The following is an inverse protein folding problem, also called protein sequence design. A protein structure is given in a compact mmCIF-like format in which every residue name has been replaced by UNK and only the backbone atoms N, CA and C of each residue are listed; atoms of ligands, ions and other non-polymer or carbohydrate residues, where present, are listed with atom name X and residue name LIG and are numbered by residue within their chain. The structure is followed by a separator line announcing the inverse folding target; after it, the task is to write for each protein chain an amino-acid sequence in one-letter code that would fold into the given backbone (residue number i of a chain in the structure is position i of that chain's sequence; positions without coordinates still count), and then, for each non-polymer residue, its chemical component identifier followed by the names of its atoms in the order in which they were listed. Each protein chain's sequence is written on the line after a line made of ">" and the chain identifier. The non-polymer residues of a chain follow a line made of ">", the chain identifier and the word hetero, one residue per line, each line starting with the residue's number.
data_IF_661680691119
#
_entry.id   IF_661680691119
#
_cell.length_a   1.000
_cell.length_b   1.000
_cell.length_c   1.000
_cell.angle_alpha   90.00
_cell.angle_beta   90.00
_cell.angle_gamma   90.00
#
_symmetry.space_group_name_H-M   'P 1'
#
loop_
_entity.id
_entity.type
_entity.pdbx_description
1 polymer ?
#
# COMPACT_ATOMS: atom_id res chain seq x y z
N UNK A 1 -19.62 10.90 26.40
CA UNK A 1 -17.91 11.67 26.35
C UNK A 1 -17.03 10.30 26.63
N UNK A 2 -16.97 9.93 28.16
CA UNK A 2 -16.52 8.83 28.59
C UNK A 2 -16.43 7.27 28.70
N UNK A 3 -17.83 7.17 28.08
CA UNK A 3 -18.35 5.77 27.43
C UNK A 3 -16.94 5.21 26.61
N UNK A 4 -16.99 6.70 25.53
CA UNK A 4 -15.97 6.36 24.36
C UNK A 4 -14.46 6.01 24.50
N UNK A 5 -13.72 6.56 25.67
CA UNK A 5 -12.48 6.74 25.69
C UNK A 5 -12.58 5.26 26.38
N UNK A 6 -13.22 4.59 27.27
CA UNK A 6 -13.12 3.50 27.67
C UNK A 6 -13.14 2.11 26.77
N UNK A 7 -13.71 2.25 25.70
CA UNK A 7 -13.64 1.09 24.22
C UNK A 7 -11.98 1.98 23.64
N UNK A 8 -12.05 2.38 23.74
CA UNK A 8 -10.05 2.90 22.69
C UNK A 8 -8.87 2.15 23.67
N UNK A 9 -8.77 2.16 24.86
CA UNK A 9 -7.75 1.59 26.09
C UNK A 9 -7.75 0.40 26.04
N UNK A 10 -9.18 -0.52 26.38
CA UNK A 10 -9.50 -1.50 26.59
C UNK A 10 -8.93 -2.62 24.77
N UNK A 11 -8.71 -1.60 23.76
CA UNK A 11 -8.74 -2.35 22.69
C UNK A 11 -6.74 -3.04 22.14
N UNK A 12 -6.39 -1.73 22.92
CA UNK A 12 -5.32 -1.61 22.13
C UNK A 12 -4.44 -2.10 23.54
N UNK A 13 -4.40 -2.73 24.92
CA UNK A 13 -4.01 -3.20 25.66
C UNK A 13 -3.13 -4.47 26.17
N UNK A 14 -4.15 -5.50 25.55
CA UNK A 14 -3.97 -6.68 26.02
C UNK A 14 -2.47 -7.19 24.76
N UNK A 15 -1.54 -7.56 25.28
CA UNK A 15 -0.24 -7.98 24.70
C UNK A 15 -0.31 -8.21 23.42
N UNK A 16 -0.13 -7.60 22.16
CA UNK A 16 0.35 -7.94 20.98
C UNK A 16 1.40 -8.97 20.85
N UNK A 17 0.72 -10.38 20.46
CA UNK A 17 1.74 -11.77 20.65
C UNK A 17 1.33 -11.47 18.92
N UNK A 18 2.86 -10.93 18.52
CA UNK A 18 3.38 -11.64 16.81
C UNK A 18 2.32 -12.44 16.58
N UNK A 19 1.87 -13.13 15.84
CA UNK A 19 0.96 -14.44 15.55
C UNK A 19 1.72 -14.88 14.62
N UNK A 20 2.94 -15.43 14.58
CA UNK A 20 3.50 -15.63 13.20
C UNK A 20 2.85 -16.69 12.25
N UNK A 21 1.85 -16.64 11.75
CA UNK A 21 1.03 -18.06 11.40
C UNK A 21 2.28 -18.60 10.14
N UNK A 22 3.11 -17.89 9.12
CA UNK A 22 3.62 -17.89 8.48
C UNK A 22 5.11 -18.04 9.01
N UNK A 23 5.35 -19.54 9.64
CA UNK A 23 6.94 -19.60 9.90
C UNK A 23 8.37 -19.39 9.37
N UNK A 24 7.71 -19.09 8.18
CA UNK A 24 9.08 -18.24 7.20
C UNK A 24 9.31 -16.91 7.07
N UNK A 25 8.18 -16.24 7.65
CA UNK A 25 8.07 -14.74 7.96
C UNK A 25 9.07 -14.62 9.46
N UNK A 26 10.11 -14.20 9.06
CA UNK A 26 10.86 -13.92 10.44
C UNK A 26 10.77 -12.93 11.06
N UNK A 27 9.95 -11.84 10.78
CA UNK A 27 9.74 -10.55 10.97
C UNK A 27 8.36 -9.68 10.89
N UNK A 28 7.45 -9.23 11.37
CA UNK A 28 6.24 -8.47 10.84
C UNK A 28 6.42 -7.25 10.08
N UNK A 29 7.80 -7.06 9.33
CA UNK A 29 7.87 -6.08 8.56
C UNK A 29 8.45 -6.30 7.08
N UNK A 30 7.91 -6.17 5.87
CA UNK A 30 7.68 -5.92 4.83
C UNK A 30 8.30 -5.27 3.69
N UNK A 31 9.37 -5.34 2.29
CA UNK A 31 9.68 -4.05 1.54
C UNK A 31 8.83 -4.60 0.50
N UNK A 32 8.12 -3.67 0.91
CA UNK A 32 6.83 -3.16 -1.27
C UNK A 32 7.88 -2.65 -1.91
N UNK A 33 7.67 -3.35 -3.02
CA UNK A 33 8.55 -3.18 -4.22
C UNK A 33 7.86 -2.27 -5.44
N UNK A 34 6.94 -1.57 -4.84
CA UNK A 34 6.10 -0.68 -5.56
C UNK A 34 6.65 0.87 -6.33
N UNK A 35 7.57 1.24 -5.27
CA UNK A 35 8.28 2.67 -5.21
C UNK A 35 9.65 2.24 -4.76
N UNK A 36 10.68 1.88 -5.86
CA UNK A 36 12.06 1.65 -5.79
C UNK A 36 12.95 2.69 -6.16
N UNK A 37 13.99 2.99 -5.89
CA UNK A 37 15.09 3.96 -6.06
C UNK A 37 15.23 3.81 -7.76
N UNK A 38 14.73 5.39 -8.38
CA UNK A 38 15.14 5.44 -9.46
C UNK A 38 15.69 6.45 -9.59
N UNK A 39 16.26 6.07 -11.08
CA UNK A 39 17.23 6.85 -11.45
C UNK A 39 17.16 7.83 -12.52
N UNK A 40 17.23 8.82 -13.03
CA UNK A 40 17.03 10.14 -13.95
C UNK A 40 16.32 9.55 -15.21
N UNK A 41 16.83 8.73 -15.65
CA UNK A 41 16.21 8.09 -17.06
C UNK A 41 14.79 7.37 -16.86
N UNK A 42 14.64 7.05 -15.25
CA UNK A 42 13.17 6.42 -15.17
C UNK A 42 13.67 5.04 -15.16
N UNK A 43 14.48 4.43 -15.47
CA UNK A 43 15.20 2.84 -14.50
C UNK A 43 15.48 2.84 -13.38
N UNK A 44 14.68 1.56 -12.25
CA UNK A 44 15.88 1.23 -11.11
C UNK A 44 17.12 1.41 -11.71
N UNK A 45 17.39 2.21 -9.64
CA UNK A 45 18.85 2.27 -9.66
C UNK A 45 18.95 0.78 -8.62
N UNK A 46 19.53 -0.47 -9.41
CA UNK A 46 19.57 -1.50 -8.75
C UNK A 46 20.50 -1.69 -8.08
N UNK A 47 21.75 -0.36 -8.23
CA UNK A 47 22.73 -0.67 -7.24
C UNK A 47 22.54 0.04 -6.11
N UNK A 48 21.51 1.46 -5.86
CA UNK A 48 21.30 1.53 -4.64
C UNK A 48 19.88 0.46 -3.93
N UNK A 49 19.23 0.03 -4.71
CA UNK A 49 18.15 -1.32 -4.48
C UNK A 49 18.68 -2.49 -4.00
N UNK A 50 20.08 -2.91 -3.95
CA UNK A 50 20.91 -3.55 -3.94
C UNK A 50 21.47 -3.59 -2.21
N UNK A 51 21.87 -2.46 -2.52
CA UNK A 51 22.24 -2.06 -0.72
C UNK A 51 21.61 -1.76 0.38
N UNK A 52 19.78 -1.95 -0.39
CA UNK A 52 19.01 -1.74 -0.01
C UNK A 52 18.38 -3.21 0.82
N UNK A 53 18.35 -3.84 0.07
CA UNK A 53 17.96 -5.57 -0.39
C UNK A 53 19.24 -5.84 0.98
N UNK A 54 20.37 -6.12 0.97
CA UNK A 54 21.43 -6.14 1.54
C UNK A 54 21.08 -5.93 3.66
N UNK A 55 20.86 -4.32 3.35
CA UNK A 55 20.40 -3.79 4.59
C UNK A 55 19.71 -4.65 5.59
N UNK A 56 18.32 -4.84 4.33
CA UNK A 56 16.87 -4.82 4.87
C UNK A 56 17.18 -6.80 5.44
N UNK A 57 17.55 -7.37 4.77
CA UNK A 57 17.75 -8.87 5.14
C UNK A 57 19.32 -9.05 6.18
N UNK A 58 20.11 -8.44 6.10
CA UNK A 58 21.15 -8.38 6.97
C UNK A 58 20.36 -7.43 8.55
N UNK A 59 19.67 -6.82 8.47
CA UNK A 59 18.83 -6.39 9.76
C UNK A 59 17.40 -7.80 10.34
N UNK A 60 17.63 -8.89 9.62
CA UNK A 60 16.74 -10.13 9.65
C UNK A 60 15.64 -10.40 9.79
N UNK A 61 15.12 -9.06 8.47
CA UNK A 61 13.68 -9.04 7.35
C UNK A 61 14.34 -9.85 6.15
N UNK A 62 12.86 -10.65 5.87
CA UNK A 62 12.61 -11.50 4.70
C UNK A 62 11.55 -11.63 3.70
N UNK A 63 10.57 -10.55 4.06
CA UNK A 63 9.88 -10.54 3.00
C UNK A 63 9.51 -9.54 2.20
N UNK A 64 9.59 -9.51 0.50
CA UNK A 64 9.34 -8.81 -0.42
C UNK A 64 8.09 -9.00 -1.38
N UNK A 65 7.43 -7.67 -1.59
CA UNK A 65 6.04 -7.91 -2.21
C UNK A 65 6.09 -6.90 -3.57
N UNK A 66 5.96 -7.74 -4.32
CA UNK A 66 5.77 -6.84 -5.52
C UNK A 66 4.13 -7.21 -6.50
N UNK A 67 4.33 -6.73 -7.94
CA UNK A 67 3.30 -6.93 -8.97
C UNK A 67 3.64 -7.02 -9.95
N UNK A 68 3.31 -7.75 -10.99
CA UNK A 68 3.39 -7.37 -12.37
C UNK A 68 3.80 -6.24 -13.59
N UNK A 69 2.44 -5.13 -12.82
CA UNK A 69 2.77 -3.95 -13.61
C UNK A 69 3.46 -3.06 -12.40
N UNK A 70 3.89 -3.27 -11.52
CA UNK A 70 5.03 -1.92 -10.65
C UNK A 70 5.78 -1.68 -11.46
N UNK A 71 5.61 -0.29 -11.65
CA UNK A 71 6.93 0.01 -12.07
C UNK A 71 6.96 -0.15 -13.87
N UNK A 72 6.05 -0.45 -14.30
CA UNK A 72 5.97 -0.99 -15.36
C UNK A 72 6.65 -2.46 -15.83
N UNK A 73 6.45 -3.37 -14.92
CA UNK A 73 7.02 -4.21 -15.03
C UNK A 73 8.96 -4.35 -14.44
N UNK A 74 9.63 -3.30 -14.47
CA UNK A 74 10.29 -3.09 -13.97
C UNK A 74 10.58 -3.73 -12.36
N UNK A 75 10.12 -3.64 -11.19
CA UNK A 75 10.25 -4.18 -10.15
C UNK A 75 10.69 -5.72 -10.00
N UNK A 76 9.73 -6.51 -10.69
CA UNK A 76 9.91 -7.79 -11.09
C UNK A 76 11.58 -7.79 -11.30
N UNK A 77 11.86 -7.69 -12.44
CA UNK A 77 12.93 -7.52 -13.18
C UNK A 77 14.21 -7.29 -12.11
N UNK A 78 13.98 -5.70 -11.37
CA UNK A 78 14.85 -5.55 -10.26
C UNK A 78 14.68 -6.09 -9.37
N UNK A 79 14.08 -6.78 -8.71
CA UNK A 79 14.18 -8.09 -7.69
C UNK A 79 14.98 -9.06 -8.06
N UNK A 80 14.76 -10.05 -9.10
CA UNK A 80 16.02 -10.50 -10.06
C UNK A 80 17.07 -9.78 -10.22
N UNK A 81 17.93 -8.77 -10.32
CA UNK A 81 19.13 -8.10 -10.22
C UNK A 81 19.21 -8.52 -8.86
N UNK A 82 18.53 -7.59 -7.96
CA UNK A 82 18.83 -7.06 -6.45
C UNK A 82 18.55 -8.25 -5.50
N UNK A 83 18.04 -9.36 -5.49
CA UNK A 83 17.47 -10.51 -4.85
C UNK A 83 17.48 -11.51 -5.16
N UNK A 84 16.87 -12.01 -6.62
CA UNK A 84 16.83 -13.53 -6.15
C UNK A 84 18.08 -13.96 -6.77
N UNK A 85 18.94 -13.46 -7.69
CA UNK A 85 20.27 -13.89 -8.37
C UNK A 85 21.23 -13.38 -7.28
N UNK A 86 21.05 -13.20 -6.13
CA UNK A 86 22.14 -12.89 -5.29
C UNK A 86 22.07 -13.95 -3.88
N UNK A 87 20.90 -13.85 -3.16
CA UNK A 87 20.36 -14.68 -2.17
C UNK A 87 19.97 -16.03 -2.20
N UNK A 88 20.46 -17.12 -1.77
CA UNK A 88 19.86 -18.40 -1.69
C UNK A 88 18.08 -18.20 -1.51
N UNK A 89 17.18 -19.54 -2.30
CA UNK A 89 15.70 -19.14 -2.22
C UNK A 89 14.84 -19.37 -1.06
N UNK A 90 15.84 -19.47 0.22
CA UNK A 90 14.95 -19.92 1.53
C UNK A 90 15.37 -18.62 2.30
N UNK A 91 16.65 -17.99 1.65
CA UNK A 91 16.71 -16.09 2.66
C UNK A 91 15.30 -15.09 2.78
N UNK A 92 14.62 -15.89 1.57
CA UNK A 92 13.67 -14.56 1.26
C UNK A 92 12.41 -15.25 1.15
N UNK A 93 11.30 -14.36 1.39
CA UNK A 93 9.72 -14.53 0.77
C UNK A 93 9.61 -13.34 0.08
N UNK A 94 8.79 -14.31 -1.44
CA UNK A 94 8.47 -13.23 -2.51
C UNK A 94 7.24 -13.23 -2.69
N UNK A 95 6.31 -12.29 -2.83
CA UNK A 95 4.87 -12.19 -2.97
C UNK A 95 4.78 -11.70 -4.12
N UNK A 96 3.71 -12.12 -5.33
CA UNK A 96 3.59 -11.77 -6.38
C UNK A 96 2.26 -11.63 -6.83
N UNK A 97 1.38 -11.10 -7.54
CA UNK A 97 0.08 -10.73 -7.68
C UNK A 97 -0.56 -11.46 -9.14
N UNK A 98 -1.77 -11.57 -9.39
CA UNK A 98 -2.31 -12.00 -10.05
C UNK A 98 -2.94 -10.66 -10.59
N UNK A 99 -2.72 -9.44 -11.36
CA UNK A 99 -3.35 -8.53 -11.96
C UNK A 99 -4.03 -8.06 -13.00
N UNK A 100 -4.96 -8.30 -12.78
CA UNK A 100 -6.65 -8.10 -13.69
C UNK A 100 -6.41 -7.53 -15.31
N UNK A 101 -5.37 -6.35 -15.25
CA UNK A 101 -5.36 -6.02 -16.21
C UNK A 101 -4.29 -6.76 -17.98
N UNK A 102 -4.37 -7.94 -17.30
CA UNK A 102 -3.21 -8.88 -18.26
C UNK A 102 -3.79 -9.95 -18.49
N UNK A 103 -4.90 -9.98 -17.98
CA UNK A 103 -5.35 -11.90 -18.53
C UNK A 103 -7.00 -11.01 -18.98
N UNK A 104 -7.74 -11.76 -19.65
CA UNK A 104 -8.77 -11.91 -19.91
C UNK A 104 -9.94 -13.20 -19.44
N UNK A 105 -9.37 -14.66 -20.08
CA UNK A 105 -10.03 -15.73 -19.72
C UNK A 105 -9.04 -16.73 -19.18
N UNK A 106 -9.25 -17.69 -18.74
CA UNK A 106 -8.83 -18.79 -18.16
C UNK A 106 -7.15 -18.94 -18.55
N UNK A 107 -7.05 -19.53 -20.19
CA UNK A 107 -5.86 -19.88 -20.58
C UNK A 107 -4.33 -18.84 -20.98
N UNK A 108 -5.10 -17.68 -20.52
CA UNK A 108 -4.09 -16.16 -19.92
C UNK A 108 -3.18 -16.28 -19.38
N UNK A 109 -3.84 -16.69 -18.04
CA UNK A 109 -3.19 -17.06 -16.51
C UNK A 109 -2.14 -17.92 -16.46
N UNK A 110 -1.93 -19.07 -16.99
CA UNK A 110 -1.02 -19.42 -16.56
C UNK A 110 0.09 -19.06 -17.37
N UNK A 111 0.31 -18.56 -18.64
CA UNK A 111 1.44 -17.90 -19.45
C UNK A 111 1.86 -16.40 -18.52
N UNK A 112 0.39 -15.73 -18.05
CA UNK A 112 1.41 -14.67 -17.57
C UNK A 112 2.24 -15.13 -15.98
N UNK A 113 1.54 -15.95 -15.20
CA UNK A 113 2.49 -16.44 -14.25
C UNK A 113 3.20 -16.99 -14.46
N UNK A 114 3.66 -17.92 -15.21
CA UNK A 114 5.17 -18.07 -15.93
C UNK A 114 6.08 -17.42 -16.16
N UNK A 115 5.72 -15.95 -17.02
CA UNK A 115 6.54 -14.51 -17.10
C UNK A 115 6.99 -14.20 -15.95
N UNK A 116 6.09 -14.00 -14.90
CA UNK A 116 6.54 -13.31 -13.79
C UNK A 116 7.68 -14.46 -13.08
N UNK A 117 7.33 -15.81 -12.97
CA UNK A 117 8.23 -16.76 -12.63
C UNK A 117 10.03 -16.26 -13.16
N UNK A 118 9.31 -16.00 -14.49
CA UNK A 118 10.85 -15.64 -15.26
C UNK A 118 11.62 -14.51 -14.59
N UNK A 119 10.68 -13.67 -15.30
CA UNK A 119 10.90 -12.01 -14.67
C UNK A 119 11.78 -12.22 -13.28
N UNK A 120 11.11 -12.91 -12.03
CA UNK A 120 11.72 -12.27 -10.70
C UNK A 120 12.97 -13.77 -10.80
N UNK A 121 12.95 -14.27 -11.58
CA UNK A 121 13.84 -15.51 -11.95
C UNK A 121 14.10 -16.58 -10.59
N UNK A 122 12.46 -17.24 -10.59
CA UNK A 122 12.48 -17.91 -9.72
C UNK A 122 11.41 -19.03 -9.68
N UNK A 123 11.38 -20.32 -9.33
CA UNK A 123 10.61 -21.27 -9.57
C UNK A 123 9.63 -21.61 -8.88
N UNK A 124 9.21 -20.51 -8.10
CA UNK A 124 7.46 -20.55 -7.11
C UNK A 124 7.84 -19.61 -6.23
N UNK A 125 6.32 -18.86 -6.37
CA UNK A 125 6.49 -17.56 -5.04
C UNK A 125 5.60 -18.15 -3.81
N UNK A 126 6.12 -17.64 -2.87
CA UNK A 126 5.73 -17.87 -1.22
C UNK A 126 4.35 -17.23 -1.13
N UNK A 127 4.14 -15.99 -1.57
CA UNK A 127 2.44 -15.60 -1.40
C UNK A 127 2.18 -15.58 -3.24
N UNK A 128 0.91 -15.73 -3.79
CA UNK A 128 0.42 -15.26 -4.45
C UNK A 128 -0.84 -14.57 -4.24
N UNK A 129 -0.95 -13.49 -4.74
CA UNK A 129 -2.31 -12.38 -4.42
C UNK A 129 -3.42 -12.61 -5.55
N UNK A 130 -4.71 -12.42 -5.60
CA UNK A 130 -5.84 -12.26 -6.88
C UNK A 130 -5.31 -10.38 -6.42
N UNK A 131 -4.84 -9.66 -7.08
CA UNK A 131 -4.27 -8.53 -7.51
C UNK A 131 -5.85 -7.45 -7.30
N UNK A 132 -5.62 -5.96 -6.18
CA UNK A 132 -6.32 -5.01 -6.19
C UNK A 132 -8.17 -5.92 -6.04
N UNK A 133 -8.68 -6.72 -5.51
CA UNK A 133 -10.20 -7.59 -5.17
C UNK A 133 -11.09 -5.95 -4.80
N UNK A 134 -11.86 -5.56 -5.83
CA UNK A 134 -13.22 -5.16 -5.31
C UNK A 134 -14.13 -6.29 -6.04
N UNK A 135 -15.51 -5.62 -6.05
CA UNK A 135 -16.59 -5.89 -6.24
C UNK A 135 -17.27 -6.59 -8.11
N UNK A 136 -15.99 -5.42 -8.60
CA UNK A 136 -15.74 -5.77 -10.22
C UNK A 136 -14.60 -6.09 -10.60
N UNK A 137 -13.59 -6.62 -10.09
CA UNK A 137 -12.47 -6.96 -10.28
C UNK A 137 -12.60 -8.56 -9.68
N UNK A 138 -14.01 -8.72 -8.98
CA UNK A 138 -13.64 -10.36 -8.21
C UNK A 138 -14.70 -11.10 -9.38
N UNK A 139 -15.87 -10.40 -9.95
CA UNK A 139 -16.59 -11.17 -10.92
C UNK A 139 -15.70 -11.63 -12.30
N UNK A 140 -14.96 -10.63 -12.44
CA UNK A 140 -13.96 -11.32 -13.84
C UNK A 140 -12.75 -12.34 -13.65
N UNK A 141 -12.36 -11.98 -12.31
CA UNK A 141 -11.40 -13.04 -11.65
C UNK A 141 -12.12 -14.56 -11.78
N UNK A 142 -13.72 -14.46 -11.14
CA UNK A 142 -14.17 -15.62 -11.00
C UNK A 142 -15.01 -15.97 -12.34
N UNK A 143 -14.90 -15.38 -12.90
CA UNK A 143 -15.77 -15.46 -14.76
C UNK A 143 -13.90 -16.12 -15.39
N UNK A 144 -13.10 -16.34 -15.30
CA UNK A 144 -11.79 -16.63 -16.20
C UNK A 144 -11.19 -17.71 -15.36
N UNK A 145 -12.25 -17.99 -13.80
CA UNK A 145 -11.43 -19.43 -13.17
C UNK A 145 -10.16 -19.01 -12.41
N UNK A 146 -9.71 -17.60 -12.23
CA UNK A 146 -8.38 -17.45 -11.70
C UNK A 146 -8.29 -17.68 -10.36
N UNK A 147 -8.87 -18.11 -9.61
CA UNK A 147 -9.14 -18.59 -8.12
C UNK A 147 -8.79 -19.83 -8.51
N UNK A 148 -9.54 -20.90 -8.75
CA UNK A 148 -9.38 -22.33 -9.59
C UNK A 148 -7.58 -22.54 -9.96
N UNK A 149 -7.36 -21.49 -10.91
CA UNK A 149 -6.17 -21.98 -11.75
C UNK A 149 -4.81 -21.61 -10.65
N UNK A 150 -5.21 -20.68 -9.71
CA UNK A 150 -4.62 -20.25 -8.65
C UNK A 150 -4.24 -21.24 -7.54
N UNK A 151 -5.31 -22.31 -7.52
CA UNK A 151 -5.46 -23.20 -6.43
C UNK A 151 -4.65 -24.46 -6.66
N UNK A 152 -5.03 -24.71 -8.51
CA UNK A 152 -4.26 -25.89 -9.26
C UNK A 152 -2.13 -25.46 -9.39
N UNK A 153 -2.20 -24.08 -9.25
CA UNK A 153 -0.82 -23.63 -9.47
C UNK A 153 -0.09 -24.36 -7.55
N UNK A 154 -0.87 -23.83 -6.79
CA UNK A 154 -0.74 -24.06 -5.19
C UNK A 154 -0.30 -25.57 -5.30
N UNK A 155 -1.23 -26.61 -5.87
CA UNK A 155 -1.11 -28.10 -5.82
C UNK A 155 0.28 -28.89 -6.42
N UNK A 156 0.43 -27.84 -7.52
CA UNK A 156 1.64 -28.09 -8.42
C UNK A 156 3.26 -27.81 -7.17
N UNK A 157 3.04 -27.02 -6.46
CA UNK A 157 4.22 -25.96 -5.61
C UNK A 157 4.64 -25.11 -6.17
N UNK A 158 3.84 -24.62 -6.94
CA UNK A 158 4.33 -23.06 -7.91
C UNK A 158 3.78 -22.06 -6.79
N UNK A 159 3.05 -21.73 -5.80
CA UNK A 159 2.23 -21.23 -5.06
C UNK A 159 2.32 -21.96 -3.76
N UNK A 160 2.92 -21.18 -2.79
CA UNK A 160 2.87 -21.45 -0.85
C UNK A 160 1.38 -21.12 -0.92
N UNK A 161 1.37 -20.18 -0.86
CA UNK A 161 0.38 -19.31 0.17
C UNK A 161 -0.60 -18.35 -1.23
N UNK A 162 -2.09 -18.58 -1.42
CA UNK A 162 -2.87 -17.95 -1.60
C UNK A 162 -3.73 -16.51 -1.58
N UNK A 163 -3.46 -15.71 -1.61
CA UNK A 163 -4.06 -14.30 -1.17
C UNK A 163 -4.82 -13.35 -1.32
N UNK A 164 -5.33 -12.54 -1.14
CA UNK A 164 -5.95 -11.15 -2.12
C UNK A 164 -5.18 -9.90 -1.53
N UNK A 165 -5.40 -9.09 -2.85
CA UNK A 165 -4.80 -7.61 -2.02
C UNK A 165 -6.41 -7.00 -2.59
N UNK A 166 -7.22 -6.10 -1.55
CA UNK A 166 -8.39 -5.91 -1.14
C UNK A 166 -8.63 -4.12 -1.18
N UNK A 167 -9.92 -3.61 -2.27
CA UNK A 167 -9.86 -2.36 -2.35
C UNK A 167 -11.39 -2.21 -2.67
N UNK A 168 -12.43 -2.59 -1.48
CA UNK A 168 -13.38 -2.26 -1.51
C UNK A 168 -14.02 -2.42 -0.03
N UNK A 169 -15.66 -2.35 0.10
CA UNK A 169 -16.26 -2.05 1.22
C UNK A 169 -15.75 -3.69 1.89
N UNK A 170 -16.27 -3.63 3.27
CA UNK A 170 -16.26 -4.53 4.31
C UNK A 170 -16.98 -5.46 3.99
N UNK A 171 -18.62 -5.45 3.00
CA UNK A 171 -19.12 -6.44 3.13
C UNK A 171 -18.83 -7.19 1.90
N UNK A 172 -17.80 -6.62 0.40
CA UNK A 172 -17.79 -7.00 -0.42
C UNK A 172 -16.59 -8.17 -0.15
N UNK A 173 -15.80 -7.77 1.02
CA UNK A 173 -14.71 -8.81 1.47
C UNK A 173 -15.14 -9.86 2.15
N UNK A 174 -16.13 -9.34 3.12
CA UNK A 174 -17.13 -10.35 3.69
C UNK A 174 -17.37 -11.16 2.41
N UNK A 175 -18.02 -11.03 1.32
CA UNK A 175 -18.65 -12.19 0.17
C UNK A 175 -17.75 -12.78 -0.20
N UNK A 176 -16.29 -11.78 -0.73
CA UNK A 176 -15.37 -13.04 -1.16
C UNK A 176 -14.72 -13.82 -0.31
N UNK A 177 -14.62 -13.59 0.73
CA UNK A 177 -14.03 -14.55 1.58
C UNK A 177 -15.01 -15.81 2.31
N UNK A 178 -16.05 -15.28 1.86
CA UNK A 178 -17.07 -17.09 2.29
C UNK A 178 -17.13 -17.79 0.90
N UNK A 179 -17.12 -17.25 -0.43
CA UNK A 179 -17.28 -17.32 -1.98
C UNK A 179 -15.57 -18.67 -1.64
N UNK A 180 -14.46 -17.72 -1.24
CA UNK A 180 -13.43 -18.68 -1.83
C UNK A 180 -12.95 -18.14 0.11
N UNK A 181 -13.30 -19.50 0.88
CA UNK A 181 -12.76 -19.83 1.96
C UNK A 181 -10.92 -20.69 2.29
N UNK A 182 -10.81 -20.83 0.58
CA UNK A 182 -9.43 -21.15 0.67
C UNK A 182 -7.79 -20.12 0.39
N UNK A 183 -8.79 -19.14 0.67
CA UNK A 183 -7.53 -17.69 0.52
C UNK A 183 -7.47 -17.88 2.39
N UNK A 184 -5.68 -17.68 2.34
CA UNK A 184 -5.50 -17.70 3.24
C UNK A 184 -4.67 -16.32 4.06
N UNK A 185 -4.45 -15.73 3.33
CA UNK A 185 -4.28 -14.25 3.62
C UNK A 185 -5.36 -13.09 3.18
N UNK A 186 -4.89 -11.72 3.65
CA UNK A 186 -5.51 -10.73 3.16
C UNK A 186 -4.95 -9.11 2.83
N UNK A 187 -4.40 -8.91 1.90
CA UNK A 187 -3.74 -7.38 2.18
C UNK A 187 -4.65 -6.39 1.98
N UNK A 188 -4.90 -5.78 3.30
CA UNK A 188 -5.66 -4.47 3.29
C UNK A 188 -5.50 -3.25 3.74
N UNK A 189 -5.92 -2.05 3.33
CA UNK A 189 -5.11 -0.67 3.39
C UNK A 189 -5.12 -0.34 4.68
N UNK A 190 -4.33 0.02 5.57
CA UNK A 190 -4.90 -0.01 7.04
C UNK A 190 -3.62 1.10 7.52
N UNK A 191 -4.02 2.03 8.30
CA UNK A 191 -3.36 3.65 9.11
C UNK A 191 -4.20 4.21 10.04
N UNK A 192 -3.89 4.76 10.56
CA UNK A 192 -4.77 5.56 11.70
C UNK A 192 -5.49 6.23 10.92
N UNK A 193 -5.40 6.86 9.36
CA UNK A 193 -6.52 7.78 8.97
C UNK A 193 -7.41 7.17 8.61
N UNK A 194 -6.86 5.71 7.83
CA UNK A 194 -8.10 5.45 7.03
C UNK A 194 -9.25 4.33 8.25
N UNK A 195 -8.49 4.75 9.15
CA UNK A 195 -9.07 3.52 10.37
C UNK A 195 -10.99 3.49 10.27
N UNK A 196 -11.01 4.87 10.56
CA UNK A 196 -12.15 5.21 10.42
C UNK A 196 -12.87 5.56 9.48
N UNK A 197 -12.31 5.92 8.12
CA UNK A 197 -12.57 6.34 7.14
C UNK A 197 -13.77 5.28 6.26
N UNK A 198 -15.19 6.00 6.68
CA UNK A 198 -16.07 5.72 5.39
C UNK A 198 -15.76 4.96 3.57
N UNK A 199 -14.67 5.55 3.35
CA UNK A 199 -14.68 5.39 1.96
C UNK A 199 -13.63 4.25 2.01
N UNK A 200 -12.45 3.93 2.98
CA UNK A 200 -11.66 2.99 3.00
C UNK A 200 -12.12 2.06 3.59
N UNK A 201 -12.82 1.84 4.91
CA UNK A 201 -13.53 1.15 5.67
C UNK A 201 -12.75 0.33 6.65
N UNK A 202 -10.80 0.79 6.68
CA UNK A 202 -10.18 0.02 7.08
C UNK A 202 -10.68 -0.99 8.50
N UNK A 203 -10.98 -0.02 9.43
CA UNK A 203 -11.47 -1.17 11.01
C UNK A 203 -12.75 -2.39 10.36
N UNK A 204 -13.21 -1.63 9.58
CA UNK A 204 -14.27 -2.66 8.86
C UNK A 204 -14.10 -4.32 8.42
N UNK A 205 -12.70 -3.48 7.38
CA UNK A 205 -12.38 -4.88 6.74
C UNK A 205 -11.12 -5.59 7.57
N UNK A 206 -10.55 -4.68 8.58
CA UNK A 206 -10.16 -5.68 9.23
C UNK A 206 -10.90 -6.51 10.60
N UNK A 207 -11.86 -6.19 11.03
CA UNK A 207 -13.02 -7.19 11.40
C UNK A 207 -13.26 -7.94 10.85
N UNK A 208 -13.78 -8.35 9.45
CA UNK A 208 -14.06 -9.15 8.68
C UNK A 208 -12.94 -10.34 8.29
N UNK A 209 -11.56 -9.43 8.36
CA UNK A 209 -10.44 -10.58 8.37
C UNK A 209 -10.33 -11.16 9.42
N UNK A 210 -10.78 -10.95 10.86
CA UNK A 210 -10.52 -11.36 12.42
C UNK A 210 -11.72 -12.24 12.42
N UNK A 211 -13.18 -12.28 11.94
CA UNK A 211 -14.26 -12.72 11.65
C UNK A 211 -13.97 -14.17 10.75
N UNK A 212 -13.32 -14.40 9.34
CA UNK A 212 -12.82 -15.43 9.02
C UNK A 212 -11.43 -15.92 9.58
N UNK A 213 -10.57 -15.66 10.43
CA UNK A 213 -9.54 -15.81 11.26
C UNK A 213 -8.20 -16.05 9.79
N UNK A 214 -8.23 -14.75 9.28
CA UNK A 214 -7.52 -14.56 8.13
C UNK A 214 -6.26 -13.62 8.60
N UNK A 215 -5.46 -14.21 8.72
CA UNK A 215 -3.56 -12.98 9.23
C UNK A 215 -4.04 -12.18 7.86
N UNK A 216 -3.50 -11.17 8.21
CA UNK A 216 -3.47 -9.45 7.43
C UNK A 216 -2.09 -9.11 6.96
N UNK A 217 -1.92 -8.74 5.99
CA UNK A 217 -0.95 -8.27 5.13
C UNK A 217 -1.21 -6.52 5.40
N UNK A 218 -0.71 -5.57 5.73
CA UNK A 218 -0.87 -3.75 5.90
C UNK A 218 -0.13 -3.65 4.19
N UNK A 219 -0.98 -3.02 3.41
CA UNK A 219 -0.86 -1.79 2.79
C UNK A 219 -0.85 -0.62 2.97
N UNK A 220 -0.33 0.78 2.48
CA UNK A 220 -0.42 1.99 2.72
C UNK A 220 -0.31 2.77 4.16
N UNK A 221 0.55 1.81 4.99
CA UNK A 221 0.69 2.54 6.43
C UNK A 221 1.03 3.82 6.92
N UNK A 222 1.66 4.19 5.77
CA UNK A 222 1.89 5.94 5.80
C UNK A 222 1.47 6.54 4.59
N UNK A 223 0.16 6.03 4.40
CA UNK A 223 -0.74 6.72 3.13
C UNK A 223 -0.17 7.60 1.90
N UNK A 224 0.83 6.43 1.15
CA UNK A 224 1.52 6.82 0.13
C UNK A 224 2.24 7.95 0.53
N UNK A 225 2.96 8.52 1.96
CA UNK A 225 3.29 9.36 2.17
C UNK A 225 3.13 10.52 3.13
N UNK A 226 1.70 10.45 3.25
CA UNK A 226 1.24 11.67 3.58
C UNK A 226 1.62 12.00 5.00
N UNK A 227 1.71 10.32 5.77
CA UNK A 227 1.99 10.80 7.23
C UNK A 227 2.98 10.37 7.65
N UNK A 228 3.80 10.91 6.76
CA UNK A 228 5.69 11.65 7.19
C UNK A 228 5.74 12.92 6.72
N UNK A 229 4.45 13.12 6.29
CA UNK A 229 4.95 14.74 5.54
C UNK A 229 3.75 15.45 6.13
N UNK A 230 3.78 15.81 7.69
CA UNK A 230 2.43 16.42 8.53
C UNK A 230 2.67 18.06 8.48
N UNK A 231 1.19 18.30 8.33
CA UNK A 231 1.44 19.85 9.01
C UNK A 231 1.89 20.02 10.48
N UNK A 232 2.82 21.16 10.63
CA UNK A 232 3.26 21.57 11.58
C UNK A 232 2.56 21.69 13.20
N UNK A 233 1.53 22.04 12.98
CA UNK A 233 0.54 21.39 14.72
C UNK A 233 0.40 20.12 14.34
N UNK A 234 0.16 19.13 13.64
CA UNK A 234 -0.39 17.68 13.70
C UNK A 234 1.42 17.06 14.27
N UNK A 235 2.42 17.40 13.57
CA UNK A 235 3.89 17.33 13.58
C UNK A 235 4.64 17.37 14.46
N UNK A 236 4.00 18.44 15.93
CA UNK A 236 4.71 19.39 16.88
C UNK A 236 4.00 18.07 18.07
N UNK A 237 2.63 17.62 17.54
CA UNK A 237 2.38 17.09 18.84
C UNK A 237 3.22 15.42 18.89
N UNK A 238 3.74 14.77 17.62
CA UNK A 238 4.64 13.54 17.96
C UNK A 238 5.59 14.03 18.20
N UNK A 239 6.45 15.21 17.86
CA UNK A 239 7.65 15.95 18.06
C UNK A 239 7.82 16.01 19.74
N UNK A 240 6.72 16.35 20.64
CA UNK A 240 6.56 16.25 21.83
C UNK A 240 6.30 14.92 22.64
N UNK A 241 6.84 13.69 21.85
CA UNK A 241 6.78 12.78 22.62
C UNK A 241 8.38 12.19 22.46
N UNK A 242 9.22 12.77 21.93
CA UNK A 242 11.13 12.77 21.97
C UNK A 242 11.18 11.53 21.38
N UNK A 243 11.03 10.82 20.53
CA UNK A 243 10.95 9.66 20.02
C UNK A 243 10.64 9.38 18.58
N UNK A 244 11.60 8.57 17.63
CA UNK A 244 11.09 8.10 16.40
C UNK A 244 10.91 9.54 15.21
N UNK A 245 10.54 8.87 13.78
CA UNK A 245 9.50 9.21 12.98
C UNK A 245 8.44 9.56 12.75
N UNK A 246 7.85 10.65 12.06
CA UNK A 246 6.54 10.45 11.85
C UNK A 246 6.22 9.18 11.40
N UNK A 247 7.01 8.53 10.51
CA UNK A 247 7.39 7.23 9.87
C UNK A 247 7.03 5.82 10.95
N UNK A 248 8.26 5.96 11.37
CA UNK A 248 7.68 5.25 13.14
C UNK A 248 6.50 4.86 13.45
N UNK A 249 5.53 6.03 13.95
CA UNK A 249 4.36 6.44 14.71
C UNK A 249 3.46 5.64 14.02
N UNK A 250 2.99 5.85 12.19
CA UNK A 250 2.16 5.46 11.50
C UNK A 250 2.32 3.99 11.29
N UNK A 251 4.06 3.25 11.01
CA UNK A 251 4.21 1.98 10.83
C UNK A 251 4.09 1.13 11.99
N UNK A 252 4.27 1.27 13.07
CA UNK A 252 4.17 0.64 14.60
C UNK A 252 2.63 0.84 14.87
N UNK A 253 1.55 1.90 14.61
CA UNK A 253 0.43 1.84 14.86
C UNK A 253 -0.17 0.53 13.75
N UNK A 254 0.01 0.43 12.99
CA UNK A 254 -0.70 -0.83 11.93
C UNK A 254 0.18 -2.02 12.41
N UNK A 255 1.31 -2.63 12.80
CA UNK A 255 1.80 -3.25 13.50
C UNK A 255 1.54 -4.08 14.69
N UNK A 256 0.81 -2.52 15.82
CA UNK A 256 0.41 -3.05 17.25
C UNK A 256 -0.82 -3.52 17.09
N UNK A 257 -1.51 -3.92 15.79
CA UNK A 257 -3.25 -4.47 16.11
C UNK A 257 -3.07 -6.30 15.73
N UNK A 258 -3.50 -7.30 16.47
CA UNK A 258 -3.43 -8.64 16.94
C UNK A 258 -4.09 -8.75 14.99
N UNK A 259 -3.53 -9.88 14.82
CA UNK A 259 -3.75 -10.21 13.30
C UNK A 259 -3.12 -9.99 12.16
N UNK A 260 -2.64 -8.95 12.45
CA UNK A 260 -1.26 -8.09 11.63
C UNK A 260 -0.43 -9.14 11.43
N UNK A 261 0.14 -9.88 10.31
CA UNK A 261 0.93 -10.83 10.12
C UNK A 261 2.46 -10.02 9.69
N UNK A 262 2.04 -8.76 8.30
CA UNK A 262 2.91 -8.18 7.86
C UNK A 262 2.79 -6.92 7.40
N UNK A 263 3.80 -5.67 8.07
CA UNK A 263 3.12 -4.12 7.37
C UNK A 263 4.66 -4.35 6.07
N UNK A 264 3.84 -3.51 4.90
CA UNK A 264 4.42 -2.98 4.02
C UNK A 264 4.89 -1.86 3.76
N UNK A 265 6.07 -1.63 3.83
CA UNK A 265 7.14 0.16 3.21
C UNK A 265 7.45 -0.45 1.93
N UNK A 266 6.74 1.04 1.32
CA UNK A 266 7.91 1.46 -0.08
C UNK A 266 8.89 2.33 0.70
N UNK A 267 9.58 1.77 -0.02
CA UNK A 267 11.09 2.74 0.58
C UNK A 267 12.15 2.70 -0.34
N UNK A 268 12.20 4.22 -0.95
CA UNK A 268 12.55 4.59 -2.23
C UNK A 268 14.36 5.01 -2.30
N UNK A 269 15.11 5.17 -1.36
CA UNK A 269 16.11 5.66 -0.59
C UNK A 269 16.78 4.69 0.50
N UNK A 270 18.14 5.14 1.00
CA UNK A 270 18.64 4.23 2.26
C UNK A 270 18.11 4.83 3.21
N UNK A 271 17.82 6.30 2.98
CA UNK A 271 17.54 6.90 4.20
C UNK A 271 16.38 6.50 5.35
N UNK A 272 15.24 6.09 4.07
CA UNK A 272 13.60 5.52 4.50
C UNK A 272 14.48 4.04 4.82
N UNK A 273 15.15 3.36 4.48
CA UNK A 273 15.62 1.87 4.63
C UNK A 273 15.79 2.28 6.21
N UNK A 274 16.60 2.97 6.47
CA UNK A 274 17.53 2.89 7.67
C UNK A 274 16.64 3.70 8.85
N UNK A 275 15.48 4.08 8.10
CA UNK A 275 14.64 4.87 9.76
C UNK A 275 13.96 3.69 10.09
N UNK A 276 13.07 3.27 8.60
CA UNK A 276 12.37 1.95 8.98
C UNK A 276 13.22 0.63 9.66
N UNK A 277 13.84 0.44 9.20
CA UNK A 277 14.59 -0.83 10.14
C UNK A 277 15.17 -0.03 11.09
N UNK A 278 15.86 1.10 11.92
CA UNK A 278 15.94 1.25 13.34
C UNK A 278 14.75 0.61 14.53
N UNK A 279 13.54 1.13 13.69
CA UNK A 279 12.50 0.71 15.08
C UNK A 279 11.96 -0.42 14.69
N UNK A 280 11.54 -1.00 13.13
CA UNK A 280 11.10 -2.46 13.24
C UNK A 280 11.68 -3.66 13.46
N UNK A 281 13.07 -3.32 13.62
CA UNK A 281 14.28 -4.53 14.39
C UNK A 281 13.67 -5.23 15.24
N UNK A 282 13.72 -4.29 16.54
CA UNK A 282 12.80 -4.67 17.88
C UNK A 282 11.90 -3.83 18.06
N UNK A 283 11.19 -4.24 17.08
CA UNK A 283 9.44 -3.65 16.97
C UNK A 283 8.95 -3.94 18.49
N UNK A 284 8.43 -2.76 19.04
CA UNK A 284 7.81 -2.60 20.23
C UNK A 284 6.13 -1.94 19.60
N UNK A 285 5.22 -2.52 20.14
CA UNK A 285 4.00 -1.83 20.11
C UNK A 285 4.03 -0.73 20.75
N UNK A 286 3.05 0.63 20.00
CA UNK A 286 2.55 2.03 20.59
C UNK A 286 2.10 1.94 22.30
N UNK A 287 2.50 2.55 23.02
CA UNK A 287 2.23 2.77 24.76
C UNK A 287 1.14 3.64 24.02
N UNK A 288 -0.04 3.88 25.49
CA UNK A 288 -1.07 4.70 25.79
C UNK A 288 -0.44 6.29 25.11
N UNK A 289 0.46 6.64 25.67
CA UNK A 289 0.72 7.93 25.21
C UNK A 289 0.66 8.04 23.88
N UNK A 290 1.56 7.73 23.13
CA UNK A 290 1.71 7.40 21.32
C UNK A 290 0.24 7.00 20.87
N UNK A 291 -1.06 6.39 21.28
CA UNK A 291 -2.23 6.15 20.80
C UNK A 291 -2.68 8.03 20.98
N UNK A 292 -2.70 8.41 21.76
CA UNK A 292 -3.65 9.56 22.32
C UNK A 292 -3.19 11.15 21.08
N UNK A 293 -1.66 10.71 21.45
CA UNK A 293 -0.86 11.74 20.81
C UNK A 293 -1.31 11.49 19.08
N UNK A 294 -1.58 10.00 18.48
CA UNK A 294 -2.10 9.92 17.05
C UNK A 294 -3.59 10.24 17.28
N UNK A 295 -4.21 9.79 18.37
CA UNK A 295 -5.84 10.44 18.06
C UNK A 295 -6.05 12.08 18.15
N UNK A 296 -4.67 13.01 18.65
CA UNK A 296 -4.94 14.55 18.39
C UNK A 296 -4.32 14.69 16.72
N UNK A 297 -3.26 14.07 16.35
CA UNK A 297 -2.83 14.35 14.72
C UNK A 297 -4.29 14.18 13.88
N UNK A 298 -4.83 13.18 14.33
CA UNK A 298 -6.57 12.36 13.39
C UNK A 298 -7.17 13.21 13.50
N UNK A 299 -7.18 14.01 14.37
CA UNK A 299 -8.71 15.02 14.54
C UNK A 299 -7.50 16.53 13.80
N UNK A 300 -6.76 16.89 13.78
CA UNK A 300 -6.32 18.19 13.57
C UNK A 300 -6.16 17.74 12.10
N UNK A 301 -5.90 16.68 11.16
CA UNK A 301 -5.68 16.18 9.82
C UNK A 301 -7.00 16.23 9.36
N UNK A 302 -8.23 15.45 9.86
CA UNK A 302 -9.65 15.67 9.45
C UNK A 302 -10.08 17.13 9.59
N UNK A 303 -9.83 17.71 10.32
CA UNK A 303 -10.66 19.02 10.21
C UNK A 303 -9.82 19.75 9.38
N UNK A 304 -8.99 19.46 8.13
CA UNK A 304 -8.16 20.26 6.82
C UNK A 304 -8.95 19.54 6.16
N UNK A 305 -9.29 20.75 4.97
CA UNK A 305 -9.76 19.91 3.57
C UNK A 305 -8.85 19.87 2.75
N UNK A 306 -8.27 18.42 3.23
CA UNK A 306 -6.80 17.82 2.22
C UNK A 306 -7.49 16.98 1.06
N UNK A 307 -6.93 16.87 0.10
CA UNK A 307 -7.23 16.14 -0.51
C UNK A 307 -6.19 14.08 -0.43
N UNK A 308 -7.22 13.59 0.18
CA UNK A 308 -6.41 12.16 0.36
C UNK A 308 -5.89 11.32 -0.38
N UNK A 309 -5.57 11.75 -1.70
CA UNK A 309 -4.36 10.89 -2.62
C UNK A 309 -2.98 10.50 -2.03
N UNK A 310 -3.23 8.91 -2.56
CA UNK A 310 -1.94 8.05 -1.95
C UNK A 310 -0.68 8.08 -3.36
N UNK A 311 -0.63 9.01 -4.65
CA UNK A 311 -0.36 8.76 -5.55
C UNK A 311 0.04 7.49 -6.04
N UNK A 312 -1.29 6.55 -6.22
CA UNK A 312 -0.93 5.52 -6.97
C UNK A 312 -1.02 4.98 -8.36
N UNK A 313 -1.22 6.48 -8.73
CA UNK A 313 -1.50 6.62 -10.19
C UNK A 313 -2.34 6.06 -11.48
N UNK A 314 -2.91 4.87 -10.47
CA UNK A 314 -4.09 4.31 -11.51
C UNK A 314 -4.93 5.08 -12.07
N UNK A 315 -5.29 6.43 -11.78
CA UNK A 315 -6.05 7.53 -12.19
C UNK A 315 -5.57 8.06 -13.38
N UNK A 316 -4.18 8.02 -13.78
CA UNK A 316 -3.25 9.30 -14.66
C UNK A 316 -3.39 7.59 -15.52
N UNK A 317 -3.28 6.55 -15.61
CA UNK A 317 -3.03 5.53 -16.65
C UNK A 317 -4.80 5.72 -17.64
N UNK A 318 -5.71 5.75 -17.04
CA UNK A 318 -6.85 5.81 -17.25
C UNK A 318 -7.59 7.80 -17.82
N UNK A 319 -6.73 8.22 -17.63
CA UNK A 319 -6.89 9.51 -17.93
C UNK A 319 -6.47 9.65 -19.57
N UNK A 320 -7.95 9.89 -20.41
CA UNK A 320 -7.66 10.25 -21.75
C UNK A 320 -6.97 11.73 -22.11
N UNK A 321 -6.99 12.47 -21.13
CA UNK A 321 -6.36 13.94 -21.56
C UNK A 321 -4.98 13.77 -20.86
N UNK A 322 -4.62 12.90 -20.41
CA UNK A 322 -2.97 13.01 -19.40
C UNK A 322 -3.09 13.27 -18.66
N UNK A 323 -3.54 13.78 -17.82
CA UNK A 323 -4.19 15.00 -16.97
C UNK A 323 -2.97 13.84 -15.63
N UNK A 324 -2.12 14.73 -14.86
CA UNK A 324 -0.89 13.94 -13.91
C UNK A 324 -2.23 14.40 -12.62
N UNK A 325 -3.21 13.46 -12.38
CA UNK A 325 -4.39 13.75 -11.28
C UNK A 325 -3.34 13.78 -9.73
N UNK A 326 -2.53 12.73 -9.02
CA UNK A 326 -2.07 12.38 -8.12
C UNK A 326 -1.21 13.89 -7.94
N UNK A 327 -0.19 14.61 -8.84
CA UNK A 327 0.63 15.79 -8.97
C UNK A 327 -0.23 16.65 -9.04
N UNK A 328 -1.26 17.21 -9.46
CA UNK A 328 -2.09 17.98 -9.45
C UNK A 328 -2.87 18.44 -7.80
N UNK A 329 -2.91 17.09 -7.31
CA UNK A 329 -3.62 17.23 -6.09
C UNK A 329 -2.35 17.25 -5.02
N UNK A 330 -1.19 16.74 -5.06
CA UNK A 330 -0.31 17.63 -4.27
C UNK A 330 -0.21 18.76 -4.48
N UNK A 331 -0.58 19.36 -5.13
CA UNK A 331 -0.33 21.10 -5.20
C UNK A 331 -1.47 21.65 -4.64
N UNK A 332 -2.56 21.16 -4.72
CA UNK A 332 -3.66 21.57 -4.03
C UNK A 332 -4.02 21.32 -2.63
N UNK A 333 -2.91 20.42 -2.23
CA UNK A 333 -2.43 19.99 -0.72
C UNK A 333 -1.50 20.51 -0.11
N UNK A 334 -0.41 21.59 -0.92
CA UNK A 334 0.40 22.21 -1.20
C UNK A 334 0.08 23.10 -0.60
N UNK A 335 -0.83 24.01 -0.99
CA UNK A 335 -1.64 25.37 -1.33
C UNK A 335 -2.18 25.50 -0.09
N UNK A 336 -3.32 24.56 0.32
CA UNK A 336 -3.75 24.14 1.73
C UNK A 336 -3.14 24.24 2.50
N UNK A 337 -1.55 24.11 2.61
CA UNK A 337 -0.77 23.75 3.91
C UNK A 337 -0.11 24.97 3.74
N UNK A 338 -0.38 26.41 2.86
CA UNK A 338 0.24 27.85 2.45
C UNK A 338 1.79 27.78 2.34
N UNK A 339 2.02 26.44 1.38
CA UNK A 339 3.19 25.85 0.66
C UNK A 339 2.96 26.79 -1.12
N UNK A 340 2.34 28.20 -0.96
CA UNK A 340 2.03 29.07 -2.08
C UNK A 340 3.02 28.85 -3.17
N UNK A 341 4.23 29.08 -3.35
CA UNK A 341 5.27 29.05 -4.27
C UNK A 341 5.82 27.66 -4.91
N UNK A 342 5.58 26.68 -3.74
CA UNK A 342 5.84 25.49 -4.23
C UNK A 342 4.94 24.74 -4.70
N UNK A 343 3.81 25.27 -4.63
CA UNK A 343 2.12 24.98 -5.09
C UNK A 343 2.31 25.07 -6.35
N UNK A 344 2.33 26.55 -6.82
CA UNK A 344 1.97 27.11 -8.09
C UNK A 344 3.68 26.65 -9.55
N UNK A 345 4.99 26.80 -8.50
CA UNK A 345 5.76 26.24 -9.27
C UNK A 345 5.57 24.48 -9.60
N UNK A 346 5.03 23.56 -8.95
CA UNK A 346 5.08 22.32 -9.38
C UNK A 346 3.82 22.45 -10.34
N UNK A 347 2.49 22.79 -9.81
CA UNK A 347 1.31 22.83 -10.75
C UNK A 347 2.08 23.28 -12.20
N UNK A 348 2.48 23.54 -12.43
CA UNK A 348 3.25 24.72 -14.17
C UNK A 348 4.18 23.84 -14.48
N UNK A 349 5.33 23.01 -13.45
CA UNK A 349 6.08 21.92 -14.09
C UNK A 349 5.44 20.76 -14.45
N UNK A 350 4.16 19.99 -13.68
CA UNK A 350 3.50 18.35 -14.22
C UNK A 350 2.75 19.17 -15.25
N UNK A 351 2.09 20.26 -15.73
CA UNK A 351 1.29 20.73 -16.98
C UNK A 351 2.04 21.15 -17.91
N UNK A 352 3.14 20.71 -17.59
CA UNK A 352 3.68 21.41 -18.98
C UNK A 352 3.88 19.92 -20.01
N UNK A 353 4.09 18.92 -19.19
CA UNK A 353 4.23 17.86 -20.07
C UNK A 353 2.92 16.89 -20.21
N UNK A 354 2.16 17.47 -19.35
CA UNK A 354 0.63 16.70 -19.54
C UNK A 354 -0.46 17.61 -19.52
N UNK A 355 -1.82 17.09 -19.03
CA UNK A 355 -2.83 18.19 -19.25
C UNK A 355 -3.22 18.51 -18.12
N UNK A 356 -3.92 19.89 -18.29
CA UNK A 356 -4.02 20.96 -16.99
C UNK A 356 -5.40 20.52 -16.11
N UNK A 357 -5.68 20.54 -15.05
CA UNK A 357 -6.69 20.19 -14.93
C UNK A 357 -7.96 20.85 -15.71
N UNK A 358 -8.09 21.97 -16.15
CA UNK A 358 -9.54 22.24 -16.85
C UNK A 358 -9.57 22.13 -18.09
N UNK A 359 -8.73 20.72 -18.57
CA UNK A 359 -8.68 19.74 -19.41
C UNK A 359 -9.97 18.76 -19.25
N UNK A 360 -10.32 18.35 -18.25
CA UNK A 360 -11.06 17.40 -17.50
C UNK A 360 -12.13 17.74 -18.38
N UNK A 361 -12.17 16.48 -19.08
CA UNK A 361 -13.93 16.12 -20.35
C UNK A 361 -14.60 14.96 -18.79
N UNK A 362 -14.87 14.94 -17.98
CA UNK A 362 -15.61 14.34 -16.63
C UNK A 362 -16.16 13.25 -17.09
N UNK A 363 -15.64 12.23 -17.91
CA UNK A 363 -15.56 11.06 -18.41
C UNK A 363 -15.71 10.12 -17.08
N UNK A 364 -14.96 10.10 -15.78
CA UNK A 364 -15.26 9.38 -14.79
C UNK A 364 -14.48 8.24 -14.39
N UNK A 365 -13.27 8.21 -15.95
CA UNK A 365 -12.62 6.71 -15.85
C UNK A 365 -11.61 6.24 -14.48
N UNK A 366 -11.22 7.79 -14.21
CA UNK A 366 -9.86 8.17 -13.21
C UNK A 366 -10.71 7.42 -11.84
N UNK A 367 -12.20 7.70 -11.99
CA UNK A 367 -12.57 7.81 -10.55
C UNK A 367 -12.71 6.31 -10.08
N UNK A 368 -13.57 5.73 -11.36
CA UNK A 368 -14.13 4.20 -11.48
C UNK A 368 -12.38 3.11 -10.73
N UNK A 369 -11.15 4.29 -11.00
CA UNK A 369 -9.88 3.35 -11.26
C UNK A 369 -9.10 3.82 -9.63
N UNK A 370 -10.10 5.04 -8.56
CA UNK A 370 -9.37 4.99 -7.26
C UNK A 370 -9.79 4.43 -6.22
N UNK A 371 -8.51 3.80 -6.07
CA UNK A 371 -8.51 3.16 -4.73
C UNK A 371 -9.45 3.90 -3.05
N UNK A 372 -8.84 5.44 -3.30
CA UNK A 372 -8.95 5.95 -2.15
C UNK A 372 -10.53 6.60 -2.29
N UNK A 373 -11.40 6.07 -3.91
CA UNK A 373 -12.60 6.43 -3.91
C UNK A 373 -13.01 8.15 -3.80
N UNK A 374 -11.68 8.88 -4.31
CA UNK A 374 -11.94 10.15 -4.20
C UNK A 374 -12.70 10.87 -5.66
N UNK A 375 -13.93 11.61 -5.28
CA UNK A 375 -14.62 13.11 -6.03
C UNK A 375 -13.41 13.30 -7.20
N UNK A 376 -12.87 12.82 -8.24
CA UNK A 376 -11.70 13.49 -8.73
C UNK A 376 -12.30 14.26 -9.92
N UNK A 377 -13.07 14.33 -10.42
CA UNK A 377 -13.67 15.41 -11.20
C UNK A 377 -14.19 16.53 -10.73
N UNK A 378 -14.57 16.59 -9.23
CA UNK A 378 -14.93 17.78 -8.66
C UNK A 378 -13.89 18.04 -7.84
N UNK A 379 -12.86 17.49 -7.45
CA UNK A 379 -11.71 18.02 -7.17
C UNK A 379 -10.72 18.72 -7.97
N UNK A 380 -10.64 18.05 -9.46
CA UNK A 380 -9.88 18.69 -10.70
C UNK A 380 -10.69 20.07 -10.79
N UNK A 381 -12.35 20.28 -10.98
CA UNK A 381 -12.53 21.69 -10.94
C UNK A 381 -12.21 22.21 -9.73
N UNK A 382 -12.15 21.93 -8.72
CA UNK A 382 -11.18 23.16 -7.62
C UNK A 382 -9.88 23.31 -7.79
N UNK A 383 -9.36 22.57 -7.92
CA UNK A 383 -7.61 22.57 -8.75
C UNK A 383 -7.49 23.66 -9.69
N UNK A 384 -8.25 23.17 -10.83
CA UNK A 384 -8.59 24.45 -11.56
C UNK A 384 -8.71 26.14 -11.60
N UNK A 385 -9.97 25.71 -10.36
CA UNK A 385 -10.67 27.25 -10.02
C UNK A 385 -9.23 27.66 -9.59
N UNK A 386 -7.93 26.92 -8.77
CA UNK A 386 -6.90 27.40 -7.70
C UNK A 386 -6.36 28.44 -8.72
N UNK A 387 -5.68 27.34 -9.81
CA UNK A 387 -4.51 27.45 -10.24
C UNK A 387 -4.40 27.87 -12.40
N UNK A 388 -5.71 27.35 -12.85
CA UNK A 388 -6.06 27.63 -14.44
C UNK A 388 -6.46 29.35 -14.41
N UNK A 389 -6.13 30.15 -13.23
CA UNK A 389 -6.64 31.19 -13.71
C UNK A 389 -5.83 31.97 -15.10
#
# INVERSE_FOLDING_TARGET
>A
MVVQMQFVTQKYTKGCKYMNTFKEAKKNFGFGCMRLPMLENGEVDTVEFSKMVDAFIGAGFNYFDTAHGYLNGKSETALRTSLTSRYPRDAYILTNKLSGNHFEKEEDIRPLFQSQLEACGVDYFDFYLMHAQNKKNFEQYKSARAYETALELKKEGKIRHLGISFHDSADVLDMILSSYPQVEIVQIQFNYIDYEDEGVQSRKCYDVCRKHNKPIIVMEPVKGGSLVSLPEDAGAILDSLGGGSYASYAIRYAASFDGIEMVLSGMGNMDMMTDNVSYMKDFTPLDEKEYEAIDKVVKIIRSRPLISCTDCKYCTERCPQNIPIPQLFACMNDHTKLNLWRANYLYNKYTAEGGRANECIECGACESACPQKLPIRDLLKAVSAQFDK
#
